data_IF_735034191013
#
_entry.id   IF_735034191013
#
_cell.length_a   1.000
_cell.length_b   1.000
_cell.length_c   1.000
_cell.angle_alpha   90.00
_cell.angle_beta   90.00
_cell.angle_gamma   90.00
#
_symmetry.space_group_name_H-M   'P 1'
#
loop_
_entity.id
_entity.type
_entity.pdbx_description
1 polymer ?
#
# COMPACT_ATOMS: atom_id res chain seq x y z
N UNK A 1 8.50 -9.78 -39.68
CA UNK A 1 7.52 -10.15 -38.76
C UNK A 1 8.19 -9.54 -37.23
N UNK A 2 7.91 -8.43 -36.58
CA UNK A 2 8.78 -7.68 -35.40
C UNK A 2 8.38 -8.43 -34.38
N UNK A 3 9.72 -8.72 -33.52
CA UNK A 3 9.74 -9.66 -31.86
C UNK A 3 9.26 -8.22 -31.12
N UNK A 4 7.77 -8.69 -30.86
CA UNK A 4 7.09 -7.94 -29.66
C UNK A 4 8.20 -8.02 -28.24
N UNK A 5 9.33 -7.18 -27.98
CA UNK A 5 10.21 -6.98 -26.77
C UNK A 5 8.92 -6.97 -25.88
N UNK A 6 7.96 -8.47 -25.89
CA UNK A 6 7.05 -8.18 -24.23
C UNK A 6 8.32 -8.28 -23.14
N UNK A 7 8.53 -7.43 -22.27
CA UNK A 7 9.55 -7.45 -21.04
C UNK A 7 9.07 -7.70 -19.63
N UNK A 8 8.26 -9.24 -19.45
CA UNK A 8 8.11 -9.30 -18.03
C UNK A 8 8.86 -9.13 -16.61
N UNK A 9 9.32 -8.14 -16.67
CA UNK A 9 9.94 -7.85 -15.77
C UNK A 9 9.75 -6.64 -14.65
N UNK A 10 8.82 -6.11 -15.38
CA UNK A 10 8.24 -4.54 -14.79
C UNK A 10 7.68 -4.89 -13.40
N UNK A 11 6.80 -6.01 -13.71
CA UNK A 11 6.15 -6.35 -11.92
C UNK A 11 7.08 -7.16 -11.17
N UNK A 12 8.03 -7.43 -11.93
CA UNK A 12 9.09 -8.26 -11.00
C UNK A 12 10.02 -7.68 -9.78
N UNK A 13 10.27 -6.49 -10.83
CA UNK A 13 11.50 -5.74 -10.60
C UNK A 13 10.49 -4.38 -9.49
N UNK A 14 9.73 -4.46 -9.55
CA UNK A 14 8.92 -3.49 -9.03
C UNK A 14 8.60 -4.37 -7.52
N UNK A 15 8.25 -5.51 -7.49
CA UNK A 15 8.01 -6.35 -6.31
C UNK A 15 9.44 -6.91 -5.12
N UNK A 16 10.51 -7.12 -6.43
CA UNK A 16 11.75 -7.36 -5.67
C UNK A 16 12.21 -6.18 -4.71
N UNK A 17 11.91 -4.94 -5.57
CA UNK A 17 12.22 -3.34 -4.78
C UNK A 17 11.52 -3.26 -4.12
N UNK A 18 10.20 -3.44 -3.57
CA UNK A 18 9.96 -3.46 -2.26
C UNK A 18 9.73 -4.73 -1.41
N UNK A 19 10.38 -5.63 -1.71
CA UNK A 19 10.33 -6.54 -0.50
C UNK A 19 11.89 -6.14 -0.03
N UNK A 20 12.99 -5.65 -0.63
CA UNK A 20 14.21 -5.16 -0.06
C UNK A 20 14.11 -3.94 0.40
N UNK A 21 12.81 -3.20 0.22
CA UNK A 21 13.12 -1.75 1.09
C UNK A 21 12.41 -2.48 2.16
N UNK A 22 11.16 -3.18 2.16
CA UNK A 22 10.60 -3.89 3.58
C UNK A 22 11.73 -4.28 4.58
N UNK A 23 12.00 -5.28 3.81
CA UNK A 23 13.78 -6.03 4.49
C UNK A 23 14.80 -4.86 4.87
N UNK A 24 14.71 -4.17 4.14
CA UNK A 24 15.94 -3.01 4.74
C UNK A 24 15.07 -1.83 5.53
N UNK A 25 14.20 -1.73 5.88
CA UNK A 25 13.45 -0.96 6.97
C UNK A 25 13.45 -1.88 8.45
N UNK A 26 13.06 -3.09 7.79
CA UNK A 26 12.86 -4.28 9.26
C UNK A 26 14.84 -4.27 9.64
N UNK A 27 15.72 -4.08 8.58
CA UNK A 27 16.78 -4.29 9.66
C UNK A 27 17.32 -3.20 10.15
N UNK A 28 16.96 -2.06 9.64
CA UNK A 28 17.35 -0.93 10.45
C UNK A 28 16.69 -0.85 11.73
N UNK A 29 15.66 -0.75 11.80
CA UNK A 29 14.51 -1.25 12.94
C UNK A 29 15.14 -1.95 13.96
N UNK A 30 15.79 -3.12 13.36
CA UNK A 30 16.40 -3.99 14.39
C UNK A 30 17.83 -3.20 14.94
N UNK A 31 18.50 -2.94 14.45
CA UNK A 31 20.01 -2.02 14.20
C UNK A 31 19.68 -1.24 14.92
N UNK A 32 18.32 -0.12 14.66
CA UNK A 32 18.52 1.11 15.94
C UNK A 32 17.43 0.85 17.14
N UNK A 33 16.97 -0.93 17.58
CA UNK A 33 16.20 -0.79 19.06
C UNK A 33 16.89 -0.18 19.77
N UNK A 34 18.08 -0.53 20.11
CA UNK A 34 18.42 0.24 21.29
C UNK A 34 18.16 1.77 21.33
N UNK A 35 18.60 2.63 20.50
CA UNK A 35 18.36 4.44 20.71
C UNK A 35 16.70 4.18 20.76
N UNK A 36 16.01 3.76 19.90
CA UNK A 36 14.21 3.80 19.56
C UNK A 36 14.14 3.58 21.00
N UNK A 37 14.22 1.95 21.54
CA UNK A 37 13.64 2.16 23.08
C UNK A 37 14.03 3.27 23.52
N UNK A 38 15.30 3.54 23.94
CA UNK A 38 15.60 4.52 24.82
C UNK A 38 14.89 5.55 24.59
N UNK A 39 14.78 6.28 23.90
CA UNK A 39 13.58 7.62 23.63
C UNK A 39 12.25 6.97 23.65
N UNK A 40 12.22 6.00 23.11
CA UNK A 40 10.32 5.49 23.40
C UNK A 40 10.09 5.69 24.63
N UNK A 41 10.70 5.12 25.52
CA UNK A 41 10.36 4.24 27.34
C UNK A 41 10.99 4.87 27.63
N UNK A 42 12.32 5.70 27.92
CA UNK A 42 12.61 6.39 28.78
C UNK A 42 12.59 7.91 28.78
N UNK A 43 12.23 8.77 27.76
CA UNK A 43 11.48 9.83 27.84
C UNK A 43 10.16 9.86 28.06
N UNK A 44 9.14 9.96 28.95
CA UNK A 44 7.83 9.95 28.84
C UNK A 44 7.14 10.42 27.72
N UNK A 45 7.33 9.34 26.88
CA UNK A 45 6.10 9.70 25.52
C UNK A 45 4.83 9.63 26.16
N UNK A 46 4.13 9.86 25.98
CA UNK A 46 2.49 10.15 26.42
C UNK A 46 2.07 8.89 25.62
N UNK A 47 1.62 8.32 26.32
CA UNK A 47 0.60 6.47 26.04
C UNK A 47 -0.25 7.48 24.39
N UNK A 48 -0.68 8.42 24.45
CA UNK A 48 -1.58 8.77 23.08
C UNK A 48 -0.55 8.33 21.63
N UNK A 49 0.93 9.22 21.99
CA UNK A 49 1.61 9.02 21.17
C UNK A 49 2.18 7.73 20.39
N UNK A 50 1.98 6.83 21.64
CA UNK A 50 3.05 5.34 21.15
C UNK A 50 1.23 4.83 19.98
N UNK A 51 0.51 4.76 20.97
CA UNK A 51 -0.92 4.23 19.92
C UNK A 51 -1.07 4.95 19.02
N UNK A 52 -1.11 6.24 18.88
CA UNK A 52 -1.58 6.69 17.54
C UNK A 52 -0.52 6.68 16.30
N UNK A 53 0.87 6.74 16.84
CA UNK A 53 2.08 6.12 15.64
C UNK A 53 1.96 4.34 15.42
N UNK A 54 1.45 3.44 16.45
CA UNK A 54 1.56 2.22 16.21
C UNK A 54 0.54 2.46 15.12
N UNK A 55 -1.12 3.01 15.19
CA UNK A 55 -1.86 2.71 14.45
C UNK A 55 -1.33 3.22 12.98
N UNK A 56 -1.00 3.77 12.93
CA UNK A 56 -0.08 4.39 11.38
C UNK A 56 1.10 3.49 10.86
N UNK A 57 1.57 2.84 11.91
CA UNK A 57 2.20 1.88 11.57
C UNK A 57 1.48 1.00 11.01
N UNK A 58 0.68 0.46 11.65
CA UNK A 58 -0.13 -1.44 11.31
C UNK A 58 -0.75 -0.58 10.29
N UNK A 59 -1.36 0.20 10.01
CA UNK A 59 -1.85 0.66 8.58
C UNK A 59 -0.89 0.86 7.35
N UNK A 60 0.11 1.74 7.94
CA UNK A 60 1.31 1.10 6.61
C UNK A 60 1.58 0.41 6.64
N UNK A 61 1.99 -1.18 6.90
CA UNK A 61 2.07 -2.60 7.00
C UNK A 61 1.07 -3.22 6.18
N UNK A 62 -0.06 -2.81 6.32
CA UNK A 62 -1.36 -3.19 5.95
C UNK A 62 -1.34 -2.76 4.91
N UNK A 63 -0.89 -1.95 4.18
CA UNK A 63 -0.93 -1.30 2.58
C UNK A 63 0.17 -1.60 1.73
N UNK A 64 1.23 -1.95 2.53
CA UNK A 64 2.66 -2.67 1.88
C UNK A 64 2.09 -4.14 1.57
N UNK A 65 1.44 -4.31 2.97
CA UNK A 65 1.71 -6.50 1.91
C UNK A 65 -0.05 -6.00 1.41
N UNK A 66 -0.83 -5.50 0.72
CA UNK A 66 -1.61 -5.39 -0.01
C UNK A 66 -1.47 -5.05 -1.67
N UNK A 67 -0.12 -4.42 -1.40
CA UNK A 67 0.86 -3.44 -2.98
C UNK A 67 1.47 -5.00 -2.76
N UNK A 68 2.15 -5.83 -2.30
CA UNK A 68 2.87 -6.89 -2.72
C UNK A 68 2.11 -8.02 -2.97
N UNK A 69 0.46 -8.15 -2.69
CA UNK A 69 -0.51 -9.06 -3.04
C UNK A 69 -0.88 -8.54 -4.45
N UNK A 70 -1.03 -7.55 -4.83
CA UNK A 70 -1.56 -6.83 -5.60
C UNK A 70 -0.37 -7.18 -6.86
N UNK A 71 0.84 -6.61 -6.63
CA UNK A 71 2.10 -6.98 -7.35
C UNK A 71 2.57 -8.43 -8.12
N UNK A 72 2.05 -9.63 -6.94
CA UNK A 72 2.19 -10.64 -7.13
C UNK A 72 1.08 -11.49 -8.22
N UNK A 73 -0.09 -10.71 -8.11
CA UNK A 73 -0.82 -10.89 -8.97
C UNK A 73 -0.83 -10.38 -10.55
N UNK A 74 -0.41 -9.47 -10.55
CA UNK A 74 0.30 -8.51 -11.85
C UNK A 74 1.22 -9.61 -12.40
N UNK A 75 2.65 -10.21 -11.61
CA UNK A 75 3.49 -11.01 -12.06
C UNK A 75 2.76 -12.34 -13.24
N UNK A 76 1.80 -12.57 -12.01
CA UNK A 76 1.43 -13.85 -12.62
C UNK A 76 0.53 -13.99 -14.03
N UNK A 77 -0.33 -12.38 -14.30
CA UNK A 77 -0.57 -12.08 -14.93
C UNK A 77 0.13 -11.86 -16.70
N UNK A 78 1.11 -10.89 -15.64
CA UNK A 78 2.50 -10.88 -16.81
C UNK A 78 2.77 -11.85 -17.78
N UNK A 79 2.97 -13.43 -17.21
CA UNK A 79 3.53 -14.94 -17.22
C UNK A 79 2.65 -15.29 -18.31
N UNK A 80 1.23 -15.45 -17.82
CA UNK A 80 0.39 -15.72 -18.61
C UNK A 80 0.41 -15.33 -19.87
N UNK A 81 0.22 -13.38 -20.11
CA UNK A 81 0.66 -12.82 -21.66
C UNK A 81 1.84 -13.15 -22.36
N UNK A 82 2.81 -13.70 -21.51
CA UNK A 82 3.78 -14.14 -22.23
C UNK A 82 3.62 -15.37 -22.64
N UNK A 83 2.85 -16.49 -22.13
CA UNK A 83 2.78 -17.92 -22.79
C UNK A 83 1.85 -17.18 -23.42
N UNK A 84 0.71 -16.99 -23.71
CA UNK A 84 -0.23 -16.51 -24.74
C UNK A 84 0.44 -15.95 -26.33
N UNK A 85 1.30 -15.16 -26.08
CA UNK A 85 2.23 -14.67 -27.29
C UNK A 85 3.60 -15.95 -27.55
N UNK A 86 3.57 -16.55 -27.21
CA UNK A 86 4.39 -17.85 -27.26
C UNK A 86 3.70 -18.84 -28.03
N UNK A 87 2.61 -18.92 -27.56
CA UNK A 87 1.21 -19.60 -28.05
C UNK A 87 1.14 -19.11 -29.68
N UNK A 88 0.70 -17.78 -30.08
CA UNK A 88 0.29 -17.39 -31.00
C UNK A 88 1.53 -17.24 -31.79
N UNK A 89 2.69 -17.27 -31.49
CA UNK A 89 3.82 -17.22 -32.14
C UNK A 89 4.11 -19.06 -32.89
N UNK A 90 3.96 -19.72 -32.15
CA UNK A 90 3.76 -21.01 -32.65
C UNK A 90 2.99 -21.52 -33.60
N UNK A 91 1.41 -20.76 -33.44
CA UNK A 91 1.35 -20.84 -34.97
C UNK A 91 0.54 -22.55 -35.11
N UNK A 92 0.36 -23.44 -33.55
CA UNK A 92 -0.45 -24.92 -34.21
C UNK A 92 -1.34 -24.75 -34.16
N UNK A 93 -1.96 -24.88 -35.46
CA UNK A 93 -3.78 -25.41 -35.58
C UNK A 93 -4.41 -26.33 -34.69
N UNK A 94 -5.08 -26.14 -33.91
CA UNK A 94 -6.34 -27.27 -33.60
C UNK A 94 -5.59 -27.25 -31.96
N UNK A 95 -3.80 -26.68 -31.33
CA UNK A 95 -4.41 -26.56 -29.90
C UNK A 95 -4.46 -25.37 -29.38
N UNK A 96 -5.33 -25.74 -27.68
CA UNK A 96 -5.59 -24.79 -26.63
C UNK A 96 -4.41 -24.09 -26.36
N UNK A 97 -4.20 -22.46 -25.74
CA UNK A 97 -3.25 -21.75 -25.40
C UNK A 97 -3.17 -22.65 -23.71
N UNK A 98 -1.71 -23.10 -23.32
CA UNK A 98 -1.29 -23.50 -22.13
C UNK A 98 -1.11 -22.26 -21.18
N UNK A 99 -2.52 -21.70 -20.86
CA UNK A 99 -2.30 -20.40 -20.12
C UNK A 99 -3.21 -20.43 -18.99
N UNK A 100 -2.46 -19.86 -17.75
CA UNK A 100 -3.73 -20.12 -16.15
C UNK A 100 -4.94 -19.53 -16.72
N UNK A 101 -6.30 -20.60 -16.52
CA UNK A 101 -7.23 -20.27 -16.51
C UNK A 101 -8.29 -19.27 -15.64
N UNK A 102 -7.46 -18.53 -14.48
CA UNK A 102 -7.82 -17.33 -13.68
C UNK A 102 -7.54 -16.26 -14.47
N UNK A 103 -6.38 -15.80 -15.28
CA UNK A 103 -5.84 -14.96 -15.99
C UNK A 103 -6.74 -14.39 -16.84
N UNK A 104 -6.75 -12.84 -17.15
CA UNK A 104 -7.65 -11.84 -17.47
C UNK A 104 -7.61 -12.63 -19.17
N UNK A 105 -6.34 -12.68 -19.59
CA UNK A 105 -5.96 -13.07 -21.03
C UNK A 105 -6.92 -14.21 -21.49
N UNK A 106 -6.56 -15.57 -20.40
CA UNK A 106 -7.69 -16.46 -20.49
C UNK A 106 -9.38 -16.15 -20.40
N UNK A 107 -9.72 -15.44 -19.78
CA UNK A 107 -11.37 -14.78 -19.81
C UNK A 107 -11.92 -14.32 -20.95
N UNK A 108 -10.94 -13.67 -21.62
CA UNK A 108 -10.91 -12.93 -22.75
C UNK A 108 -10.49 -13.89 -23.92
N UNK A 109 -9.61 -14.78 -23.83
CA UNK A 109 -9.75 -16.05 -25.20
C UNK A 109 -10.68 -16.74 -25.26
N UNK A 110 -11.11 -17.27 -23.97
CA UNK A 110 -12.46 -18.10 -23.78
C UNK A 110 -14.05 -17.40 -24.29
N UNK A 111 -14.09 -15.87 -23.72
CA UNK A 111 -15.14 -15.26 -23.84
C UNK A 111 -15.38 -15.16 -25.53
N UNK A 112 -14.27 -14.81 -26.29
CA UNK A 112 -13.88 -14.86 -27.49
C UNK A 112 -14.56 -15.99 -28.31
N UNK A 113 -13.81 -17.34 -27.92
CA UNK A 113 -13.64 -18.58 -28.84
C UNK A 113 -14.72 -18.61 -28.59
N UNK A 114 -15.92 -18.70 -27.61
CA UNK A 114 -16.91 -19.03 -27.34
C UNK A 114 -18.03 -18.33 -28.19
N UNK A 115 -18.25 -16.61 -28.41
CA UNK A 115 -18.85 -16.09 -29.59
C UNK A 115 -18.43 -16.39 -30.81
N UNK A 116 -17.39 -16.52 -31.16
CA UNK A 116 -16.59 -17.31 -32.31
C UNK A 116 -17.33 -18.57 -32.52
N UNK A 117 -17.76 -19.66 -31.40
CA UNK A 117 -18.37 -21.15 -31.79
C UNK A 117 -19.76 -20.58 -32.15
N UNK A 118 -20.92 -19.28 -31.26
CA UNK A 118 -22.03 -18.86 -31.41
C UNK A 118 -22.10 -18.51 -33.10
N UNK A 119 -21.48 -18.04 -33.90
CA UNK A 119 -21.52 -17.20 -34.66
C UNK A 119 -21.64 -15.66 -34.98
N UNK A 120 -21.53 -15.25 -33.52
CA UNK A 120 -21.28 -13.71 -33.04
C UNK A 120 -20.05 -13.01 -33.02
N UNK A 121 -20.25 -12.21 -33.60
CA UNK A 121 -19.15 -11.00 -33.71
C UNK A 121 -18.70 -10.79 -31.89
N UNK A 122 -17.22 -11.13 -31.67
CA UNK A 122 -16.83 -10.53 -29.88
C UNK A 122 -16.75 -9.03 -30.25
N UNK A 123 -17.80 -8.53 -29.04
CA UNK A 123 -17.41 -6.76 -28.71
C UNK A 123 -16.56 -6.72 -28.49
N UNK A 124 -15.29 -6.40 -28.83
CA UNK A 124 -13.96 -6.39 -27.95
C UNK A 124 -14.37 -4.75 -27.17
N UNK A 125 -14.69 -3.48 -27.82
CA UNK A 125 -15.29 -2.97 -26.77
C UNK A 125 -15.80 -3.26 -25.31
N UNK A 126 -16.76 -4.00 -25.50
CA UNK A 126 -17.37 -4.26 -24.24
C UNK A 126 -16.52 -5.03 -23.51
N UNK A 127 -15.71 -5.73 -23.88
CA UNK A 127 -14.44 -6.99 -23.41
C UNK A 127 -13.51 -6.23 -22.55
N UNK A 128 -12.95 -4.99 -23.16
CA UNK A 128 -11.84 -4.27 -23.07
C UNK A 128 -12.58 -3.49 -21.70
N UNK A 129 -14.16 -2.90 -21.40
CA UNK A 129 -14.50 -2.33 -20.35
C UNK A 129 -14.45 -2.90 -19.33
N UNK A 130 -14.81 -4.51 -19.36
CA UNK A 130 -15.28 -4.90 -18.88
C UNK A 130 -14.24 -5.40 -17.83
N UNK A 131 -12.74 -5.81 -18.68
CA UNK A 131 -11.48 -5.70 -17.76
C UNK A 131 -10.90 -4.54 -17.28
N UNK A 132 -11.08 -3.86 -17.64
CA UNK A 132 -10.57 -2.13 -17.12
C UNK A 132 -11.25 -2.10 -15.74
N UNK A 133 -12.90 -2.53 -15.92
CA UNK A 133 -13.63 -1.93 -14.50
C UNK A 133 -13.00 -2.94 -13.53
N UNK A 134 -13.00 -4.56 -13.59
CA UNK A 134 -12.53 -5.36 -12.84
C UNK A 134 -10.89 -5.11 -12.27
N UNK A 135 -10.28 -4.33 -13.06
CA UNK A 135 -9.14 -4.26 -12.82
C UNK A 135 -8.77 -2.66 -11.73
N UNK A 136 -9.04 -1.77 -12.26
CA UNK A 136 -9.54 -0.49 -11.59
C UNK A 136 -10.26 -0.48 -10.13
N UNK A 137 -10.58 -1.67 -9.90
CA UNK A 137 -11.16 -2.07 -8.45
C UNK A 137 -9.74 -2.13 -7.26
N UNK A 138 -8.91 -3.34 -8.03
CA UNK A 138 -7.36 -3.52 -7.74
C UNK A 138 -6.89 -2.45 -7.45
N UNK A 139 -6.67 -1.67 -8.39
CA UNK A 139 -5.51 -0.40 -8.65
C UNK A 139 -5.75 0.59 -7.35
N UNK A 140 -7.57 1.09 -7.33
CA UNK A 140 -7.71 2.00 -5.89
C UNK A 140 -7.13 1.69 -5.09
N UNK A 141 -6.89 0.07 -4.30
CA UNK A 141 -7.00 -0.13 -3.12
C UNK A 141 -5.46 0.68 -2.22
N UNK A 142 -4.37 0.73 -3.12
CA UNK A 142 -3.52 1.28 -2.46
C UNK A 142 -3.80 2.64 -2.17
N UNK A 143 -4.18 3.50 -3.48
CA UNK A 143 -4.41 4.85 -3.18
C UNK A 143 -5.58 4.85 -1.90
N UNK A 144 -6.08 3.84 -1.65
CA UNK A 144 -7.54 4.52 -0.57
C UNK A 144 -6.39 4.40 1.01
N UNK A 145 -5.70 3.45 0.86
CA UNK A 145 -4.69 3.25 2.18
C UNK A 145 -3.70 4.89 2.59
N UNK A 146 -3.29 4.98 0.78
CA UNK A 146 -2.30 6.25 0.69
C UNK A 146 -2.84 7.32 1.67
N UNK A 147 -4.44 7.92 0.99
CA UNK A 147 -4.73 9.05 1.52
C UNK A 147 -5.72 8.55 3.10
N UNK A 148 -5.71 7.62 3.77
CA UNK A 148 -5.99 7.03 5.07
C UNK A 148 -4.86 7.62 5.98
N UNK A 149 -3.43 7.09 5.23
CA UNK A 149 -2.26 7.45 6.48
C UNK A 149 -2.45 8.96 6.66
N UNK A 150 -2.52 9.78 5.68
CA UNK A 150 -2.61 11.24 5.79
C UNK A 150 -3.46 12.16 6.64
N UNK A 151 -4.88 11.41 6.47
CA UNK A 151 -6.21 11.62 7.14
C UNK A 151 -5.85 11.13 8.87
N UNK A 152 -4.98 10.22 9.03
CA UNK A 152 -4.95 9.71 10.54
C UNK A 152 -3.56 10.40 10.69
N UNK A 153 -2.83 10.54 10.02
CA UNK A 153 -1.71 12.02 10.69
C UNK A 153 -2.35 13.67 10.69
N UNK A 154 -2.89 13.59 10.08
CA UNK A 154 -4.16 15.29 10.98
C UNK A 154 -5.04 15.00 11.60
N UNK A 155 -5.46 13.71 11.69
CA UNK A 155 -6.06 13.45 13.17
C UNK A 155 -5.03 13.56 14.30
N UNK A 156 -4.17 12.82 14.22
CA UNK A 156 -2.75 13.40 15.12
C UNK A 156 -2.69 14.04 15.93
N UNK A 157 -2.42 15.32 15.16
CA UNK A 157 -2.30 15.85 15.35
C UNK A 157 -3.10 17.08 16.06
N UNK A 158 -4.72 17.12 16.03
CA UNK A 158 -5.49 17.60 16.15
C UNK A 158 -5.80 16.80 17.65
N UNK A 159 -5.78 15.60 18.69
CA UNK A 159 -5.22 15.20 19.54
C UNK A 159 -4.50 15.87 20.51
N UNK A 160 -3.08 15.83 19.65
CA UNK A 160 -2.42 16.18 19.98
C UNK A 160 -2.20 17.43 20.63
N UNK A 161 -3.03 18.52 19.71
CA UNK A 161 -3.07 20.50 20.32
C UNK A 161 -4.27 20.14 21.00
N UNK A 162 -5.32 19.21 20.90
CA UNK A 162 -6.23 19.39 21.76
C UNK A 162 -5.43 18.97 23.73
N UNK A 163 -4.57 18.19 23.83
CA UNK A 163 -3.93 17.63 24.94
C UNK A 163 -3.02 18.85 25.48
N UNK A 164 -2.19 19.31 24.36
CA UNK A 164 -1.68 21.03 24.62
C UNK A 164 -2.70 21.83 25.21
N UNK A 165 -3.80 22.22 24.69
CA UNK A 165 -4.75 23.02 25.07
C UNK A 165 -5.08 23.14 26.22
N UNK A 166 -5.20 21.41 26.71
CA UNK A 166 -5.67 21.30 27.85
C UNK A 166 -4.73 21.46 28.73
N UNK A 167 -3.11 21.20 28.76
CA UNK A 167 -2.13 21.33 29.42
C UNK A 167 -1.96 22.66 29.80
N UNK A 168 -2.39 23.64 28.79
CA UNK A 168 -2.77 25.34 29.03
C UNK A 168 -3.13 25.64 30.41
N UNK A 169 -4.63 25.49 29.87
CA UNK A 169 -5.85 25.53 30.33
C UNK A 169 -5.58 25.54 32.25
N UNK A 170 -4.57 24.12 32.59
CA UNK A 170 -4.24 23.74 33.95
C UNK A 170 -3.12 24.80 34.56
N UNK A 171 -2.25 25.38 33.58
CA UNK A 171 -1.37 26.01 34.03
C UNK A 171 -2.08 27.87 34.45
N UNK A 172 -3.35 28.18 33.80
CA UNK A 172 -4.13 28.91 33.70
C UNK A 172 -4.58 28.84 35.10
N UNK A 173 -5.31 27.87 35.68
CA UNK A 173 -5.92 27.48 36.80
C UNK A 173 -5.53 27.69 38.32
N UNK A 174 -4.36 27.05 38.07
CA UNK A 174 -3.14 26.88 39.39
C UNK A 174 -2.02 27.94 39.52
N UNK A 175 -2.36 28.92 40.53
CA UNK A 175 -1.42 30.41 41.03
C UNK A 175 -0.03 29.43 41.06
N UNK A 176 0.18 28.42 40.94
CA UNK A 176 1.33 27.70 41.36
C UNK A 176 1.78 27.36 40.21
N UNK A 177 3.18 27.94 39.92
CA UNK A 177 4.27 27.64 38.74
C UNK A 177 4.51 26.30 38.27
N UNK A 178 3.54 25.35 38.32
CA UNK A 178 3.47 23.66 38.28
C UNK A 178 4.02 23.94 36.54
N UNK A 179 5.00 22.80 36.65
CA UNK A 179 6.28 22.67 35.65
C UNK A 179 5.44 21.23 35.04
N UNK A 180 4.42 20.87 35.61
CA UNK A 180 3.48 19.59 34.91
C UNK A 180 2.35 20.03 33.43
N UNK A 181 1.86 21.16 33.68
CA UNK A 181 1.18 21.61 32.54
C UNK A 181 1.92 22.25 31.50
N UNK A 182 3.04 22.64 31.76
CA UNK A 182 4.13 22.88 30.86
C UNK A 182 4.74 22.21 29.80
N UNK A 183 4.92 20.71 30.78
CA UNK A 183 5.41 19.42 30.25
C UNK A 183 3.90 18.91 29.23
N UNK A 184 3.13 18.91 29.73
CA UNK A 184 1.73 18.31 28.76
C UNK A 184 1.97 18.87 27.70
N UNK A 185 1.75 20.47 27.44
CA UNK A 185 1.97 21.19 26.16
C UNK A 185 3.44 20.90 25.23
N UNK A 186 4.33 20.62 25.64
CA UNK A 186 5.56 19.98 25.32
C UNK A 186 5.12 18.64 24.65
N UNK A 187 4.79 17.80 25.18
CA UNK A 187 4.24 16.28 24.59
C UNK A 187 3.44 16.40 23.84
N UNK A 188 2.31 17.11 23.97
CA UNK A 188 1.82 17.32 22.93
C UNK A 188 2.35 18.01 21.55
N UNK A 189 2.92 19.19 21.42
CA UNK A 189 3.48 19.44 20.71
C UNK A 189 4.38 18.54 19.61
N UNK A 190 5.41 18.07 20.32
CA UNK A 190 6.09 16.90 20.28
C UNK A 190 5.29 15.29 19.29
N UNK A 191 4.14 14.93 19.94
CA UNK A 191 3.46 14.04 19.50
C UNK A 191 2.68 14.59 18.10
N UNK A 192 2.27 15.89 18.00
CA UNK A 192 1.49 16.58 16.45
C UNK A 192 2.69 16.07 15.55
N UNK A 193 4.16 16.70 15.76
CA UNK A 193 5.21 16.24 14.77
C UNK A 193 5.24 14.82 14.50
N UNK A 194 5.47 14.37 15.61
CA UNK A 194 6.25 12.74 15.10
C UNK A 194 4.86 12.19 14.23
N UNK A 195 3.68 12.51 14.72
CA UNK A 195 2.58 11.71 14.09
C UNK A 195 2.36 11.98 12.63
N UNK A 196 3.09 13.37 12.14
CA UNK A 196 2.43 13.79 10.91
C UNK A 196 4.14 13.14 9.98
N UNK A 197 5.08 13.41 10.48
CA UNK A 197 6.32 12.96 9.83
C UNK A 197 6.18 11.54 9.44
N UNK A 198 5.46 10.71 10.59
CA UNK A 198 5.27 9.40 10.56
C UNK A 198 4.74 9.03 9.32
N UNK A 199 3.13 9.79 9.06
CA UNK A 199 2.37 9.87 8.09
C UNK A 199 2.64 9.97 6.74
N UNK A 200 3.54 10.50 6.34
CA UNK A 200 4.11 11.51 5.56
C UNK A 200 5.26 10.17 5.18
N UNK A 201 5.91 9.44 5.64
CA UNK A 201 6.81 8.76 5.75
C UNK A 201 6.58 7.44 4.98
N UNK A 202 5.34 6.96 5.94
CA UNK A 202 4.54 5.82 5.58
C UNK A 202 3.95 5.77 4.12
#
# INVERSE_FOLDING_TARGET
MSKSNFKSTASRNLLATMVITLIAMAALLFLFRGPIVEIYFHQKITTTAIVLNGIIAALFLFGMFRLILLLMHYRREELAIGDFIQFLAQNKPGQSPEINPDSMIAHRYMSMSKSWREGVTPNHAALSQVMIAEESTRGNSPKFINNILILAGVFGTMVSLSIALFGTSSLLQTSSGDASGINLVVEGMSTALSTTITAIVC
#
